data_IF_102501761340
#
_entry.id   IF_102501761340
#
_cell.length_a   1.000
_cell.length_b   1.000
_cell.length_c   1.000
_cell.angle_alpha   90.00
_cell.angle_beta   90.00
_cell.angle_gamma   90.00
#
_symmetry.space_group_name_H-M   'P 1'
#
loop_
_entity.id
_entity.type
_entity.pdbx_description
1 polymer ?
#
# COMPACT_ATOMS: atom_id res chain seq x y z
N UNK A 1 -31.32 -20.01 -11.31
CA UNK A 1 -30.75 -18.98 -11.32
C UNK A 1 -30.87 -18.04 -12.59
N UNK A 2 -31.01 -16.80 -11.97
CA UNK A 2 -31.01 -15.84 -13.20
C UNK A 2 -29.87 -14.73 -13.26
N UNK A 3 -29.01 -14.96 -14.26
CA UNK A 3 -27.64 -13.85 -14.37
C UNK A 3 -28.16 -12.56 -15.35
N UNK A 4 -27.80 -11.17 -14.40
CA UNK A 4 -28.43 -10.04 -15.35
C UNK A 4 -27.50 -9.95 -16.14
N UNK A 5 -26.25 -10.55 -16.78
CA UNK A 5 -25.23 -9.91 -18.05
C UNK A 5 -24.63 -8.96 -17.51
N UNK A 6 -24.49 -7.88 -18.49
CA UNK A 6 -23.72 -6.42 -18.67
C UNK A 6 -22.94 -6.68 -17.65
N UNK A 7 -21.77 -7.29 -17.72
CA UNK A 7 -20.51 -7.10 -17.34
C UNK A 7 -19.54 -7.09 -18.26
N UNK A 8 -19.07 -6.24 -18.52
CA UNK A 8 -17.81 -5.85 -19.63
C UNK A 8 -16.10 -6.19 -18.74
N UNK A 9 -15.82 -6.98 -20.12
CA UNK A 9 -14.66 -8.03 -19.81
C UNK A 9 -13.55 -7.89 -20.70
N UNK A 10 -12.40 -7.39 -20.57
CA UNK A 10 -11.22 -7.53 -21.59
C UNK A 10 -10.61 -9.18 -21.76
N UNK A 11 -10.22 -9.77 -22.93
CA UNK A 11 -9.73 -10.86 -23.09
C UNK A 11 -8.33 -10.81 -23.89
N UNK A 12 -7.30 -10.64 -23.32
CA UNK A 12 -5.72 -10.22 -23.93
C UNK A 12 -5.26 -12.02 -24.17
N UNK A 13 -5.19 -12.33 -25.92
CA UNK A 13 -5.20 -13.89 -25.94
C UNK A 13 -3.07 -13.42 -26.37
N UNK A 14 -2.53 -14.49 -25.43
CA UNK A 14 -1.09 -14.93 -26.00
C UNK A 14 -0.91 -16.56 -25.93
N UNK A 15 0.04 -16.91 -27.20
CA UNK A 15 0.27 -18.03 -27.71
C UNK A 15 0.83 -18.32 -26.62
N UNK A 16 1.63 -18.55 -25.41
CA UNK A 16 2.63 -18.55 -24.74
C UNK A 16 3.28 -17.51 -23.57
N UNK A 17 3.17 -17.70 -22.58
CA UNK A 17 4.44 -16.90 -21.50
C UNK A 17 5.56 -16.56 -22.07
N UNK A 18 6.30 -16.32 -22.88
CA UNK A 18 7.88 -15.79 -22.85
C UNK A 18 8.26 -14.86 -22.46
N UNK A 19 9.52 -14.51 -21.99
CA UNK A 19 9.96 -13.71 -21.87
C UNK A 19 9.88 -11.97 -22.03
N UNK A 20 9.73 -12.28 -23.94
CA UNK A 20 9.02 -11.22 -24.47
C UNK A 20 7.54 -10.96 -24.28
N UNK A 21 7.14 -11.98 -24.60
CA UNK A 21 5.31 -12.07 -24.05
C UNK A 21 5.20 -11.21 -22.86
N UNK A 22 6.14 -11.65 -21.67
CA UNK A 22 5.60 -11.14 -20.76
C UNK A 22 6.18 -9.59 -20.55
N UNK A 23 7.10 -9.17 -20.66
CA UNK A 23 7.56 -7.46 -21.03
C UNK A 23 6.64 -7.16 -21.45
N UNK A 24 6.01 -7.48 -22.56
CA UNK A 24 5.53 -6.86 -23.71
C UNK A 24 3.54 -6.40 -22.62
N UNK A 25 3.43 -7.43 -22.01
CA UNK A 25 2.15 -7.16 -20.97
C UNK A 25 2.35 -6.21 -20.30
N UNK A 26 4.02 -6.18 -19.43
CA UNK A 26 3.59 -5.57 -18.35
C UNK A 26 4.12 -4.02 -19.12
N UNK A 27 4.61 -3.59 -20.18
CA UNK A 27 4.59 -2.64 -20.59
C UNK A 27 3.34 -2.23 -21.41
N UNK A 28 2.96 -2.90 -21.73
CA UNK A 28 0.93 -2.44 -22.16
C UNK A 28 0.48 -2.16 -20.80
N UNK A 29 0.70 -2.30 -19.55
CA UNK A 29 -0.12 -1.99 -18.64
C UNK A 29 0.68 -0.69 -17.55
N UNK A 30 2.19 -0.80 -17.60
CA UNK A 30 2.16 0.66 -17.33
C UNK A 30 1.88 1.66 -18.43
N UNK A 31 1.95 1.51 -19.91
CA UNK A 31 1.45 2.76 -20.76
C UNK A 31 0.05 3.34 -20.66
N UNK A 32 -1.05 1.70 -19.88
CA UNK A 32 -2.47 1.95 -19.75
C UNK A 32 -2.57 3.15 -18.36
N UNK A 33 -1.46 3.01 -17.42
CA UNK A 33 -1.39 3.82 -15.67
C UNK A 33 -0.75 4.58 -16.36
N UNK A 34 0.09 5.05 -17.38
CA UNK A 34 0.61 6.33 -17.94
C UNK A 34 -0.24 7.35 -18.25
N UNK A 35 -0.93 6.64 -19.47
CA UNK A 35 -2.22 7.31 -20.08
C UNK A 35 -3.58 7.61 -19.28
N UNK A 36 -3.68 7.11 -18.31
CA UNK A 36 -4.54 7.42 -17.20
C UNK A 36 -4.30 8.62 -16.09
N UNK A 37 -3.17 8.69 -16.14
CA UNK A 37 -2.37 9.76 -15.25
C UNK A 37 -2.44 11.07 -16.20
N UNK A 38 -2.05 11.02 -17.31
CA UNK A 38 -1.93 12.07 -18.21
C UNK A 38 -3.67 12.61 -18.44
N UNK A 39 -4.41 11.65 -18.53
CA UNK A 39 -5.88 12.30 -18.14
C UNK A 39 -6.38 13.12 -16.90
N UNK A 40 -6.04 11.97 -16.16
CA UNK A 40 -6.37 12.35 -14.78
C UNK A 40 -5.41 13.95 -14.38
N UNK A 41 -4.45 14.75 -15.38
CA UNK A 41 -3.86 15.72 -14.62
C UNK A 41 -2.69 15.50 -12.96
N UNK A 42 -2.58 14.03 -13.34
CA UNK A 42 -2.00 13.63 -12.02
C UNK A 42 -0.29 13.64 -12.28
N UNK A 43 0.69 13.09 -11.36
CA UNK A 43 1.82 12.95 -11.95
C UNK A 43 1.83 11.34 -11.10
N UNK A 44 2.04 10.38 -12.34
CA UNK A 44 2.42 8.92 -12.14
C UNK A 44 3.18 8.19 -11.51
N UNK A 45 4.56 9.23 -11.61
CA UNK A 45 5.82 9.14 -11.07
C UNK A 45 6.18 9.56 -9.62
N UNK A 46 5.23 9.96 -8.87
CA UNK A 46 5.50 10.48 -7.61
C UNK A 46 4.82 9.19 -6.58
N UNK A 47 5.17 9.03 -5.26
CA UNK A 47 4.93 8.55 -4.07
C UNK A 47 4.72 9.44 -2.69
N UNK A 48 4.46 10.48 -2.90
CA UNK A 48 4.94 11.70 -1.84
C UNK A 48 3.87 10.85 -0.50
N UNK A 49 2.45 10.15 -0.62
CA UNK A 49 1.72 9.76 0.35
C UNK A 49 2.28 8.73 1.53
N UNK A 50 3.44 7.92 0.83
CA UNK A 50 4.22 6.90 1.72
C UNK A 50 4.67 7.44 3.08
N UNK A 51 5.54 9.19 2.63
CA UNK A 51 6.23 9.80 3.60
C UNK A 51 6.08 9.57 5.11
N UNK A 52 4.71 10.36 5.41
CA UNK A 52 4.51 10.62 6.30
C UNK A 52 4.40 9.09 7.88
N UNK A 53 3.49 8.26 6.67
CA UNK A 53 3.74 7.02 7.57
C UNK A 53 5.25 6.37 7.68
N UNK A 54 5.95 6.35 7.18
CA UNK A 54 7.21 6.04 7.11
C UNK A 54 7.82 7.21 8.48
N UNK A 55 7.75 7.94 8.49
CA UNK A 55 7.83 9.44 9.47
C UNK A 55 7.63 8.99 11.28
N UNK A 56 6.48 8.67 10.76
CA UNK A 56 5.07 8.25 12.02
C UNK A 56 6.43 6.79 12.50
N UNK A 57 6.11 5.84 11.92
CA UNK A 57 6.53 4.49 12.30
C UNK A 57 7.89 4.49 12.82
N UNK A 58 8.54 5.57 12.23
CA UNK A 58 10.74 5.22 12.93
C UNK A 58 10.04 5.89 14.34
N UNK A 59 9.10 6.58 14.33
CA UNK A 59 9.51 7.77 15.94
C UNK A 59 8.54 6.68 16.90
N UNK A 60 7.81 6.16 16.33
CA UNK A 60 6.96 4.99 16.96
C UNK A 60 7.76 3.58 17.43
N UNK A 61 8.58 3.12 17.15
CA UNK A 61 9.08 2.08 16.89
C UNK A 61 10.24 1.97 18.23
N UNK A 62 10.81 3.18 18.50
CA UNK A 62 11.27 3.46 19.87
C UNK A 62 10.63 3.14 20.69
N UNK A 63 9.71 3.43 20.89
CA UNK A 63 8.38 3.80 22.35
C UNK A 63 8.05 2.11 22.19
N UNK A 64 7.73 1.60 21.22
CA UNK A 64 7.20 -0.11 21.33
C UNK A 64 8.66 -0.75 21.63
N UNK A 65 9.75 -0.70 21.56
CA UNK A 65 10.70 -1.73 21.69
C UNK A 65 10.93 -1.54 23.32
N UNK A 66 10.99 -0.15 23.57
CA UNK A 66 11.34 0.21 25.11
C UNK A 66 12.77 0.91 24.97
N UNK A 67 13.09 1.14 24.23
CA UNK A 67 14.13 2.60 23.86
C UNK A 67 14.03 3.51 24.51
N UNK A 68 13.07 3.97 23.96
CA UNK A 68 12.46 5.55 24.57
C UNK A 68 11.17 5.60 24.91
N UNK A 69 11.13 6.42 25.87
CA UNK A 69 9.07 6.50 26.35
C UNK A 69 8.65 7.51 25.20
N UNK A 70 7.03 7.00 25.80
CA UNK A 70 5.86 7.23 24.89
C UNK A 70 5.87 8.75 24.64
N UNK A 71 6.13 9.34 23.81
CA UNK A 71 5.98 10.85 23.26
C UNK A 71 4.86 11.51 23.35
N UNK A 72 4.42 12.71 22.74
CA UNK A 72 3.32 13.40 22.79
C UNK A 72 2.61 13.08 21.06
N UNK A 73 1.75 12.16 21.46
CA UNK A 73 0.36 11.92 20.79
C UNK A 73 -0.83 11.93 20.39
N UNK A 74 -1.92 11.75 19.96
CA UNK A 74 -3.03 11.75 20.06
C UNK A 74 -3.67 10.62 21.23
N UNK A 75 -4.33 10.63 21.69
CA UNK A 75 -4.78 10.10 22.95
C UNK A 75 -5.56 8.48 22.24
N UNK A 76 -5.79 8.46 20.78
CA UNK A 76 -5.92 7.20 20.27
C UNK A 76 -4.27 6.24 20.39
N UNK A 77 -3.30 6.84 19.21
CA UNK A 77 -2.10 6.31 19.50
C UNK A 77 -1.75 6.19 20.58
N UNK A 78 -1.27 7.00 21.68
CA UNK A 78 -1.13 6.79 22.94
C UNK A 78 -1.76 5.59 23.61
N UNK A 79 -3.18 5.52 23.70
CA UNK A 79 -3.71 4.57 24.12
C UNK A 79 -3.51 2.86 23.93
N UNK A 80 -3.50 2.50 22.42
CA UNK A 80 -3.13 1.98 21.58
C UNK A 80 -1.93 1.18 21.92
N UNK A 81 -0.60 2.44 22.20
CA UNK A 81 0.78 2.09 22.43
C UNK A 81 0.78 1.36 24.03
N UNK A 82 0.03 2.31 25.24
CA UNK A 82 0.38 1.41 26.36
C UNK A 82 -0.26 -0.03 26.41
N UNK A 83 -1.44 -0.34 25.62
CA UNK A 83 -2.40 -1.61 25.18
C UNK A 83 -1.67 -2.46 24.95
N UNK A 84 -0.63 -2.29 24.09
CA UNK A 84 0.48 -3.20 23.28
C UNK A 84 1.51 -3.40 24.13
N UNK A 85 1.82 -2.31 24.65
CA UNK A 85 3.07 -2.81 25.73
C UNK A 85 2.51 -3.33 27.06
N UNK A 86 1.61 -2.86 27.57
CA UNK A 86 0.67 -4.33 28.20
C UNK A 86 0.32 -5.75 27.71
N UNK A 87 -0.10 -6.27 26.60
CA UNK A 87 0.00 -7.34 26.21
C UNK A 87 1.47 -7.89 26.32
N UNK A 88 2.21 -7.17 25.46
CA UNK A 88 3.71 -8.18 25.31
C UNK A 88 4.26 -8.15 26.40
N UNK A 89 4.11 -7.34 28.06
CA UNK A 89 4.52 -7.19 29.28
C UNK A 89 4.16 -9.18 29.56
N UNK A 90 2.29 -9.23 29.22
CA UNK A 90 2.01 -10.60 30.00
C UNK A 90 2.03 -11.66 29.20
N UNK A 91 2.80 -11.40 27.72
CA UNK A 91 3.66 -12.56 26.93
C UNK A 91 5.18 -13.15 27.80
N UNK A 92 5.76 -12.72 28.29
CA UNK A 92 6.72 -12.04 28.54
C UNK A 92 6.98 -12.83 30.14
#
# INVERSE_FOLDING_TARGET
KVFDGNKPTNSFLVKQITPDALGSLIAMYEHKIFVQGVIWNIFSFDQWGVELGKQMANKILPELTGEAAIGEHDASTTGLIKAYLTFKKSLA
#
